data_IF_658478934756
#
_entry.id   IF_658478934756
#
_cell.length_a   1.000
_cell.length_b   1.000
_cell.length_c   1.000
_cell.angle_alpha   90.00
_cell.angle_beta   90.00
_cell.angle_gamma   90.00
#
_symmetry.space_group_name_H-M   'P 1'
#
loop_
_entity.id
_entity.type
_entity.pdbx_description
1 polymer ?
#
# COMPACT_ATOMS: atom_id res chain seq x y z
N UNK A 1 2.35 24.19 -2.47
CA UNK A 1 1.82 23.17 -1.33
C UNK A 1 0.55 23.49 -1.52
N UNK A 2 -0.09 22.15 -1.12
CA UNK A 2 -1.45 22.61 -1.25
C UNK A 2 -1.89 22.39 0.06
N UNK A 3 -3.16 23.69 0.27
CA UNK A 3 -3.18 24.00 1.64
C UNK A 3 -3.63 22.82 2.49
N UNK A 4 -3.54 21.93 2.34
CA UNK A 4 -3.51 20.58 3.50
C UNK A 4 -2.64 20.16 3.88
N UNK A 5 -1.14 20.28 3.09
CA UNK A 5 0.10 20.04 3.49
C UNK A 5 0.97 21.23 3.88
N UNK A 6 0.08 22.51 3.58
CA UNK A 6 0.57 23.40 4.30
C UNK A 6 0.05 23.09 5.66
N UNK A 7 -1.26 23.43 6.24
CA UNK A 7 -1.50 23.30 7.67
C UNK A 7 -1.16 21.55 8.26
N UNK A 8 -0.56 20.39 7.54
CA UNK A 8 0.15 19.76 8.43
C UNK A 8 1.46 19.93 8.59
N UNK A 9 2.16 20.66 8.16
CA UNK A 9 3.77 21.25 8.27
C UNK A 9 3.38 21.95 9.40
N UNK A 10 2.31 23.21 9.24
CA UNK A 10 2.06 24.40 10.47
C UNK A 10 1.77 24.06 11.62
N UNK A 11 1.34 22.69 11.62
CA UNK A 11 0.83 21.72 13.02
C UNK A 11 2.17 21.06 13.40
N UNK A 12 3.02 20.11 12.46
CA UNK A 12 3.95 19.14 12.57
C UNK A 12 5.10 20.19 13.53
N UNK A 13 5.08 21.17 13.06
CA UNK A 13 6.25 22.38 12.92
C UNK A 13 6.32 22.95 14.40
N UNK A 14 5.08 22.60 15.30
CA UNK A 14 4.77 22.93 16.64
C UNK A 14 5.14 22.01 17.88
N UNK A 15 5.43 20.93 17.16
CA UNK A 15 5.91 19.75 17.85
C UNK A 15 7.14 20.14 18.07
N UNK A 16 7.75 19.06 19.67
CA UNK A 16 9.05 19.28 20.00
C UNK A 16 10.06 18.57 19.33
N UNK A 17 11.55 19.29 18.64
CA UNK A 17 12.34 18.77 17.79
C UNK A 17 12.58 17.14 18.03
N UNK A 18 12.46 16.17 18.71
CA UNK A 18 12.28 14.72 18.69
C UNK A 18 10.74 14.38 17.77
N UNK A 19 9.94 14.74 18.19
CA UNK A 19 8.80 14.22 17.75
C UNK A 19 8.45 14.95 16.10
N UNK A 20 9.00 16.21 15.72
CA UNK A 20 9.20 16.36 14.20
C UNK A 20 9.99 15.66 13.50
N UNK A 21 10.68 15.03 14.13
CA UNK A 21 12.60 13.94 13.13
C UNK A 21 11.43 12.99 13.40
N UNK A 22 10.85 12.53 14.71
CA UNK A 22 9.97 11.02 14.63
C UNK A 22 9.03 10.71 13.50
N UNK A 23 8.34 12.11 12.99
CA UNK A 23 7.08 12.41 12.15
C UNK A 23 7.82 12.20 10.86
N UNK A 24 8.75 12.98 10.71
CA UNK A 24 9.35 12.92 9.19
C UNK A 24 10.41 11.97 8.78
N UNK A 25 10.81 10.53 9.59
CA UNK A 25 11.47 9.48 9.41
C UNK A 25 10.08 8.70 9.13
N UNK A 26 9.10 8.75 9.45
CA UNK A 26 7.77 8.01 9.50
C UNK A 26 7.26 8.38 8.16
N UNK A 27 6.88 9.47 7.64
CA UNK A 27 6.84 9.97 6.47
C UNK A 27 7.88 9.71 5.02
N UNK A 28 8.64 9.98 5.08
CA UNK A 28 9.70 9.72 4.15
C UNK A 28 9.72 8.31 4.29
N UNK A 29 9.74 7.32 5.28
CA UNK A 29 9.47 5.49 4.93
C UNK A 29 8.45 5.20 4.15
N UNK A 30 6.94 5.79 4.63
CA UNK A 30 5.71 5.54 3.92
C UNK A 30 6.07 6.25 2.21
N UNK A 31 6.48 6.92 2.21
CA UNK A 31 6.77 7.49 0.41
C UNK A 31 7.80 6.75 -0.05
N UNK A 32 8.62 6.20 0.30
CA UNK A 32 9.99 5.23 0.08
C UNK A 32 8.84 3.88 -0.21
N UNK A 33 8.07 3.59 0.82
CA UNK A 33 7.55 2.10 0.49
C UNK A 33 5.91 2.37 -0.48
N UNK A 34 5.42 3.42 -0.87
CA UNK A 34 5.06 3.85 -1.75
C UNK A 34 5.38 3.58 -2.99
N UNK A 35 6.15 4.65 -3.61
CA UNK A 35 7.07 4.45 -4.27
C UNK A 35 8.13 3.44 -4.91
N UNK A 36 8.75 2.37 -4.09
CA UNK A 36 8.45 0.93 -4.14
C UNK A 36 7.38 0.06 -4.32
N UNK A 37 6.47 0.31 -3.96
CA UNK A 37 4.52 -0.74 -4.39
C UNK A 37 4.47 -0.48 -6.13
N UNK A 38 4.61 0.76 -6.16
CA UNK A 38 4.40 1.71 -7.26
C UNK A 38 5.00 0.73 -8.81
N UNK A 39 6.35 1.15 -8.27
CA UNK A 39 7.44 0.07 -9.22
C UNK A 39 7.30 -1.47 -9.08
N UNK A 40 7.46 -2.16 -8.55
CA UNK A 40 6.86 -3.29 -8.05
C UNK A 40 5.59 -3.44 -9.08
N UNK A 41 4.85 -3.04 -9.02
CA UNK A 41 3.59 -3.40 -9.28
C UNK A 41 3.71 -3.32 -11.23
N UNK A 42 3.95 -1.78 -11.33
CA UNK A 42 4.29 -2.01 -12.61
C UNK A 42 4.97 -2.49 -13.85
N UNK A 43 5.56 -3.55 -13.01
CA UNK A 43 6.25 -4.46 -13.53
C UNK A 43 5.58 -5.77 -14.13
N UNK A 44 4.42 -6.51 -12.78
CA UNK A 44 3.86 -7.18 -12.51
C UNK A 44 2.86 -8.06 -13.31
N UNK A 45 2.41 -6.59 -14.40
CA UNK A 45 1.22 -7.72 -15.17
C UNK A 45 1.21 -8.55 -15.96
N UNK A 46 2.21 -9.34 -16.37
CA UNK A 46 2.46 -10.65 -17.01
C UNK A 46 2.13 -11.84 -15.70
N UNK A 47 2.70 -11.39 -14.72
CA UNK A 47 2.50 -12.47 -13.38
C UNK A 47 1.34 -11.98 -12.91
N UNK A 48 1.00 -11.16 -12.73
CA UNK A 48 -0.77 -11.02 -12.25
C UNK A 48 -1.70 -11.64 -13.24
N UNK A 49 -1.54 -11.80 -14.48
CA UNK A 49 -2.30 -11.91 -15.37
C UNK A 49 -1.88 -13.53 -15.44
N UNK A 50 -1.19 -14.36 -14.71
CA UNK A 50 -0.58 -15.56 -15.18
C UNK A 50 -1.68 -16.43 -13.87
N UNK A 51 -1.14 -15.31 -12.59
CA UNK A 51 -2.19 -15.95 -11.00
C UNK A 51 -3.65 -15.62 -11.19
N UNK A 52 -4.08 -14.71 -11.85
CA UNK A 52 -5.34 -14.34 -12.65
C UNK A 52 -5.86 -15.85 -12.96
N UNK A 53 -5.18 -16.48 -14.39
CA UNK A 53 -5.92 -17.47 -14.97
C UNK A 53 -5.57 -18.27 -14.43
N UNK A 54 -4.46 -18.86 -13.70
CA UNK A 54 -4.61 -19.89 -12.66
C UNK A 54 -6.05 -20.11 -12.20
N UNK A 55 -5.92 -18.73 -10.86
CA UNK A 55 -7.09 -18.76 -9.87
C UNK A 55 -8.73 -19.16 -10.93
N UNK A 56 -8.71 -19.01 -12.13
CA UNK A 56 -9.73 -18.92 -12.64
C UNK A 56 -10.17 -20.35 -13.20
N UNK A 57 -8.84 -21.10 -13.86
CA UNK A 57 -8.72 -22.64 -13.98
C UNK A 57 -9.19 -23.72 -12.44
N UNK A 58 -8.53 -22.98 -11.70
CA UNK A 58 -8.75 -23.70 -9.79
C UNK A 58 -9.87 -23.81 -9.75
N UNK A 59 -11.12 -22.57 -9.96
CA UNK A 59 -12.10 -21.97 -10.02
C UNK A 59 -13.40 -22.79 -10.92
N UNK A 60 -13.20 -23.10 -11.83
CA UNK A 60 -13.77 -23.82 -12.88
C UNK A 60 -13.75 -25.25 -13.09
N UNK A 61 -12.37 -25.72 -12.34
CA UNK A 61 -12.10 -27.03 -12.25
C UNK A 61 -12.65 -27.63 -11.27
N UNK A 62 -13.11 -26.68 -10.27
CA UNK A 62 -14.05 -26.83 -8.77
C UNK A 62 -13.09 -27.01 -7.41
N UNK A 63 -12.02 -26.97 -7.58
CA UNK A 63 -10.57 -26.70 -6.70
C UNK A 63 -10.72 -25.56 -5.73
N UNK A 64 -11.64 -24.91 -6.33
CA UNK A 64 -11.33 -23.00 -5.56
C UNK A 64 -12.81 -23.08 -4.04
N UNK A 65 -12.71 -23.07 -3.21
CA UNK A 65 -14.08 -22.77 -2.50
C UNK A 65 -14.40 -21.21 -1.93
N UNK A 66 -15.79 -21.17 -1.90
CA UNK A 66 -16.35 -19.96 -1.29
C UNK A 66 -15.62 -19.72 0.06
N UNK A 67 -14.89 -18.20 -0.39
CA UNK A 67 -15.06 -17.69 0.88
C UNK A 67 -16.00 -17.38 1.84
N UNK A 68 -15.89 -17.48 3.13
CA UNK A 68 -17.04 -17.58 3.97
C UNK A 68 -16.57 -16.49 5.45
N UNK A 69 -16.15 -15.18 5.58
CA UNK A 69 -15.75 -14.54 6.20
C UNK A 69 -15.87 -14.97 7.64
N UNK A 70 -17.14 -15.25 8.20
CA UNK A 70 -17.78 -15.53 9.66
C UNK A 70 -16.95 -16.80 9.94
N UNK A 71 -16.48 -17.67 9.29
CA UNK A 71 -15.46 -18.83 9.42
C UNK A 71 -14.41 -19.02 9.52
N UNK A 72 -13.67 -17.67 9.31
CA UNK A 72 -12.19 -17.59 9.42
C UNK A 72 -11.43 -17.54 10.52
#
# INVERSE_FOLDING_TARGET
>A
MTDLLEKAFEHASKLPPQQQDALAKWLLNEIAADNAWDATFAKSPALLASLASEALQEKDGGDAQPLVPDEL
#
